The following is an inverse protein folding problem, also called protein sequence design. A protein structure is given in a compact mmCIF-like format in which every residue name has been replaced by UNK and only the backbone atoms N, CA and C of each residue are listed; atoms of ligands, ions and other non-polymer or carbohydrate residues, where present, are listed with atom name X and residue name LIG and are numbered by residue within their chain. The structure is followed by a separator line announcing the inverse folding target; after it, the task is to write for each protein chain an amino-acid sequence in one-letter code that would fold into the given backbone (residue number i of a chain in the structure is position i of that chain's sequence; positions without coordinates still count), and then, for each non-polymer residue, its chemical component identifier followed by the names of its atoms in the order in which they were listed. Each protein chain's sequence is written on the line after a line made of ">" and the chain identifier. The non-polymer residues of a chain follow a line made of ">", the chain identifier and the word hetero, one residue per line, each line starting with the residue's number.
data_IF_761035533012
#
_entry.id   IF_761035533012
#
_cell.length_a   1.000
_cell.length_b   1.000
_cell.length_c   1.000
_cell.angle_alpha   90.00
_cell.angle_beta   90.00
_cell.angle_gamma   90.00
#
_symmetry.space_group_name_H-M   'P 1'
#
loop_
_entity.id
_entity.type
_entity.pdbx_description
1 polymer ?
#
# COMPACT_ATOMS: atom_id res chain seq x y z
N UNK A 1 9.58 -13.54 22.33
CA UNK A 1 9.47 -12.55 22.46
C UNK A 1 7.74 -12.06 22.53
N UNK A 2 7.32 -11.77 23.55
CA UNK A 2 5.51 -11.47 23.86
C UNK A 2 5.27 -10.76 22.54
N UNK A 3 4.45 -11.19 21.77
CA UNK A 3 4.53 -10.41 20.47
C UNK A 3 3.09 -9.29 20.52
N UNK A 4 3.43 -8.08 20.97
CA UNK A 4 2.56 -7.06 21.21
C UNK A 4 1.33 -7.05 20.54
N UNK A 5 0.14 -6.71 20.88
CA UNK A 5 -0.71 -6.96 20.87
C UNK A 5 -1.38 -5.86 19.43
N UNK A 6 -2.26 -5.55 18.50
CA UNK A 6 -2.60 -4.41 18.10
C UNK A 6 -3.34 -3.23 18.85
N UNK A 7 -4.32 -4.10 19.72
CA UNK A 7 -4.71 -3.07 20.85
C UNK A 7 -4.13 -2.55 22.08
N UNK A 8 -2.97 -2.96 22.10
CA UNK A 8 -1.91 -2.32 22.91
C UNK A 8 -1.06 -1.08 22.06
N UNK A 9 -0.80 -1.29 21.26
CA UNK A 9 -0.36 -0.36 20.30
C UNK A 9 -1.17 0.76 19.75
N UNK A 10 -1.88 0.75 19.28
CA UNK A 10 -3.41 1.51 19.43
C UNK A 10 -3.81 2.68 20.64
N UNK A 11 -3.62 1.62 21.71
CA UNK A 11 -3.53 2.70 22.76
C UNK A 11 -2.54 3.31 23.41
N UNK A 12 -1.04 2.55 23.17
CA UNK A 12 -0.18 3.65 23.13
C UNK A 12 -0.35 5.14 22.35
N UNK A 13 -0.47 4.48 20.97
CA UNK A 13 -0.49 5.49 20.32
C UNK A 13 -1.42 7.34 20.20
N UNK A 14 -2.22 6.31 21.02
CA UNK A 14 -3.53 7.51 21.61
C UNK A 14 -2.78 8.46 22.64
N UNK A 15 -2.20 7.86 23.87
CA UNK A 15 -2.34 7.77 24.87
C UNK A 15 -0.89 9.21 24.60
N UNK A 16 0.08 8.57 23.88
CA UNK A 16 0.85 9.10 23.45
C UNK A 16 1.39 10.28 22.62
N UNK A 17 0.40 10.40 21.72
CA UNK A 17 0.22 11.42 21.09
C UNK A 17 1.14 11.36 19.24
N UNK A 18 0.80 9.98 19.20
CA UNK A 18 0.81 9.58 17.69
C UNK A 18 0.09 9.50 16.74
N UNK A 19 -1.26 8.56 17.00
CA UNK A 19 -1.80 8.77 15.56
C UNK A 19 -3.33 8.75 16.61
N UNK A 20 -4.04 9.61 15.94
CA UNK A 20 -5.98 9.93 16.58
C UNK A 20 -7.12 9.57 15.53
N UNK A 21 -8.11 9.18 15.72
CA UNK A 21 -9.21 8.75 14.85
C UNK A 21 -9.31 10.43 14.42
N UNK A 22 -9.34 10.09 13.03
CA UNK A 22 -9.76 11.34 12.35
C UNK A 22 -10.83 11.78 12.51
N UNK A 23 -12.00 13.28 13.26
CA UNK A 23 -12.59 13.53 13.28
C UNK A 23 -13.37 12.85 14.72
N UNK A 24 -12.26 12.36 15.49
CA UNK A 24 -12.98 11.37 16.93
C UNK A 24 -14.18 12.42 17.28
N UNK A 25 -14.32 13.69 17.67
CA UNK A 25 -15.20 14.19 18.50
C UNK A 25 -16.37 13.92 17.79
N UNK A 26 -16.57 13.80 16.14
CA UNK A 26 -18.09 13.57 15.33
C UNK A 26 -18.02 12.29 15.28
N UNK A 27 -17.62 11.02 16.23
CA UNK A 27 -17.58 9.56 16.19
C UNK A 27 -16.76 9.30 15.07
N UNK A 28 -16.35 9.82 14.11
CA UNK A 28 -14.72 9.49 13.82
C UNK A 28 -15.41 9.22 12.26
N UNK A 29 -14.05 9.62 11.58
CA UNK A 29 -14.51 9.12 10.08
C UNK A 29 -13.62 7.99 9.25
N UNK A 30 -14.57 7.17 8.67
CA UNK A 30 -14.10 5.57 8.64
C UNK A 30 -12.72 5.29 7.99
N UNK A 31 -11.75 4.86 9.14
CA UNK A 31 -10.28 4.68 8.42
C UNK A 31 -9.73 5.78 8.14
N UNK A 32 -9.86 6.98 8.32
CA UNK A 32 -8.54 7.82 8.52
C UNK A 32 -7.96 8.58 10.02
N UNK A 33 -7.01 8.80 9.39
CA UNK A 33 -6.16 8.78 10.76
C UNK A 33 -5.82 10.51 10.61
N UNK A 34 -5.53 11.01 11.54
CA UNK A 34 -4.85 12.29 11.96
C UNK A 34 -3.42 11.91 13.17
N UNK A 35 -2.39 12.22 12.76
CA UNK A 35 -0.85 12.27 13.51
C UNK A 35 -1.02 13.32 14.53
N UNK A 36 -0.73 12.77 15.45
CA UNK A 36 -0.58 13.97 16.40
C UNK A 36 1.24 14.44 16.64
N UNK A 37 1.29 14.82 18.04
CA UNK A 37 2.90 15.89 18.03
C UNK A 37 3.89 14.87 17.58
N UNK A 38 3.64 13.54 18.52
CA UNK A 38 4.95 12.82 18.21
C UNK A 38 4.72 12.21 16.80
N UNK A 39 3.29 11.56 16.36
CA UNK A 39 3.35 10.83 15.15
C UNK A 39 4.07 11.86 13.84
N UNK A 40 3.52 12.97 13.91
CA UNK A 40 4.21 13.81 12.69
C UNK A 40 5.93 13.97 12.48
N UNK A 41 6.42 13.86 13.73
CA UNK A 41 7.86 13.96 13.91
C UNK A 41 8.31 12.47 13.75
N UNK A 42 7.73 11.50 13.81
CA UNK A 42 8.28 10.49 13.46
C UNK A 42 8.57 10.26 11.76
N UNK A 43 6.74 10.30 11.27
CA UNK A 43 6.59 10.63 10.06
C UNK A 43 7.30 10.67 9.01
N UNK A 44 7.63 12.31 9.42
CA UNK A 44 8.48 13.26 9.14
C UNK A 44 10.17 12.83 9.18
N UNK A 45 10.54 12.15 10.02
CA UNK A 45 11.63 11.40 9.82
C UNK A 45 12.31 9.99 9.10
N UNK A 46 11.13 9.19 9.09
CA UNK A 46 10.74 8.26 8.36
C UNK A 46 10.62 8.76 6.74
N UNK A 47 10.44 9.62 5.98
CA UNK A 47 9.94 10.42 5.29
C UNK A 47 10.90 11.00 4.44
N UNK A 48 12.22 11.75 5.56
CA UNK A 48 13.15 12.60 5.53
C UNK A 48 14.51 11.56 4.96
N UNK A 49 14.60 10.57 6.02
CA UNK A 49 15.60 9.12 5.93
C UNK A 49 15.40 8.66 4.71
N UNK A 50 14.30 8.47 4.52
CA UNK A 50 14.07 7.29 2.94
C UNK A 50 14.25 8.56 1.92
N UNK A 51 14.08 9.99 1.93
CA UNK A 51 14.68 10.79 0.75
C UNK A 51 15.69 10.90 0.84
N UNK A 52 16.67 11.05 2.01
CA UNK A 52 17.99 11.46 1.91
C UNK A 52 18.65 10.11 1.53
N UNK A 53 18.12 8.78 1.59
CA UNK A 53 18.99 7.79 1.29
C UNK A 53 18.88 7.08 0.01
N UNK A 54 18.13 7.31 -0.95
CA UNK A 54 17.24 6.61 -1.79
C UNK A 54 17.29 7.69 -2.88
N UNK A 55 17.25 8.96 -2.52
CA UNK A 55 17.49 10.27 -3.80
C UNK A 55 18.54 10.93 -3.31
N UNK A 56 18.71 11.37 -2.15
CA UNK A 56 20.13 12.91 -2.68
C UNK A 56 21.36 12.31 -2.12
N UNK A 57 21.21 11.25 -1.90
CA UNK A 57 22.68 10.28 -1.69
C UNK A 57 23.04 9.14 -3.25
N UNK A 58 22.16 9.41 -3.90
CA UNK A 58 22.10 8.55 -5.01
C UNK A 58 22.37 9.83 -6.15
N UNK A 59 22.99 9.56 -6.92
CA UNK A 59 23.71 10.28 -8.29
C UNK A 59 22.97 9.88 -9.79
N UNK A 60 21.92 8.52 -9.31
CA UNK A 60 20.94 7.82 -10.52
C UNK A 60 19.51 8.31 -10.05
N UNK A 61 19.40 9.46 -9.35
CA UNK A 61 17.95 9.38 -8.59
C UNK A 61 17.78 11.42 -8.69
N UNK A 62 15.99 11.46 -8.88
CA UNK A 62 15.86 12.40 -8.97
C UNK A 62 14.27 12.88 -8.51
N UNK A 63 13.95 13.66 -8.34
CA UNK A 63 12.54 13.88 -7.17
C UNK A 63 11.25 14.83 -7.81
N UNK A 64 10.31 14.02 -7.60
CA UNK A 64 9.18 14.64 -7.94
C UNK A 64 7.66 14.91 -7.18
N UNK A 65 7.06 16.01 -7.36
CA UNK A 65 5.89 15.93 -6.40
C UNK A 65 4.62 16.71 -8.01
N UNK A 66 4.03 15.45 -8.29
CA UNK A 66 3.00 15.39 -9.22
C UNK A 66 1.71 16.19 -8.11
N UNK A 67 0.93 16.30 -8.77
CA UNK A 67 -0.50 16.48 -8.08
C UNK A 67 -1.48 15.36 -7.68
N UNK A 68 -2.03 15.27 -7.01
CA UNK A 68 -3.01 14.17 -6.47
C UNK A 68 -3.94 13.97 -7.45
N UNK A 69 -4.78 15.41 -8.06
CA UNK A 69 -5.86 15.39 -9.31
C UNK A 69 -4.77 14.91 -10.64
N UNK A 70 -5.43 14.72 -11.30
CA UNK A 70 -5.28 14.15 -12.45
C UNK A 70 -6.44 14.10 -13.79
N UNK A 71 -5.95 13.91 -14.98
CA UNK A 71 -6.38 13.99 -15.69
C UNK A 71 -7.25 12.43 -16.31
N UNK A 72 -8.74 12.47 -16.06
CA UNK A 72 -9.44 10.85 -15.82
C UNK A 72 -8.76 9.99 -17.27
N UNK A 73 -7.82 10.10 -18.28
CA UNK A 73 -7.64 9.15 -18.99
C UNK A 73 -6.45 8.41 -18.48
N UNK A 74 -5.50 8.97 -17.45
CA UNK A 74 -4.12 8.85 -16.77
C UNK A 74 -4.99 7.43 -15.96
N UNK A 75 -5.79 7.35 -15.56
CA UNK A 75 -6.40 6.21 -14.76
C UNK A 75 -6.87 5.15 -15.52
N UNK A 76 -7.28 5.80 -17.03
CA UNK A 76 -7.72 4.97 -17.87
C UNK A 76 -7.19 4.46 -18.42
N UNK A 77 -6.02 4.55 -18.91
CA UNK A 77 -4.39 4.34 -19.54
C UNK A 77 -3.48 3.18 -18.92
N UNK A 78 -3.76 3.28 -17.64
CA UNK A 78 -2.81 2.86 -16.84
C UNK A 78 -3.86 1.64 -16.45
N UNK A 79 -5.08 1.65 -16.76
CA UNK A 79 -6.08 0.21 -16.53
C UNK A 79 -6.90 0.51 -15.44
N UNK A 80 -6.25 1.47 -14.27
CA UNK A 80 -7.34 1.75 -12.99
C UNK A 80 -8.90 1.74 -12.95
N UNK A 81 -9.18 2.37 -14.39
CA UNK A 81 -10.58 2.64 -13.92
C UNK A 81 -11.36 1.13 -14.05
N UNK A 82 -10.62 0.01 -15.22
CA UNK A 82 -11.03 -0.75 -15.50
C UNK A 82 -11.12 -2.47 -14.48
N UNK A 83 -9.75 -2.04 -13.74
CA UNK A 83 -9.32 -3.10 -13.27
C UNK A 83 -9.04 -2.87 -11.54
N UNK A 84 -8.88 -1.81 -11.41
CA UNK A 84 -8.78 -1.49 -10.22
C UNK A 84 -10.19 -1.47 -8.94
N UNK A 85 -10.74 -2.94 -9.08
CA UNK A 85 -11.74 -3.56 -8.59
C UNK A 85 -11.73 -4.34 -7.62
N UNK A 86 -12.21 -4.19 -6.42
CA UNK A 86 -12.30 -5.69 -5.26
C UNK A 86 -14.03 -5.93 -5.39
N UNK A 87 -14.12 -7.68 -5.35
CA UNK A 87 -15.50 -8.00 -5.65
C UNK A 87 -16.43 -7.62 -3.58
N UNK A 88 -17.46 -7.43 -4.20
CA UNK A 88 -17.91 -6.71 -2.97
C UNK A 88 -19.37 -7.82 -3.19
N UNK A 89 -19.88 -7.76 -1.58
CA UNK A 89 -21.10 -8.14 -1.73
C UNK A 89 -21.85 -6.84 0.10
N UNK A 90 -23.26 -7.13 -0.45
CA UNK A 90 -23.91 -6.53 0.24
C UNK A 90 -24.66 -7.44 1.81
N UNK A 91 -24.97 -7.41 2.66
CA UNK A 91 -25.97 -8.26 3.81
C UNK A 91 -27.35 -6.84 3.25
N UNK A 92 -28.22 -7.89 3.46
CA UNK A 92 -29.26 -7.88 3.14
C UNK A 92 -30.05 -7.26 4.03
N UNK A 93 -29.94 -7.85 5.21
CA UNK A 93 -30.44 -7.04 6.36
C UNK A 93 -29.61 -5.75 7.03
N UNK A 94 -28.42 -5.89 7.24
CA UNK A 94 -27.90 -5.08 8.08
C UNK A 94 -27.00 -3.49 6.91
N UNK A 95 -27.14 -4.30 6.08
CA UNK A 95 -26.52 -3.14 5.16
C UNK A 95 -25.49 -3.11 5.16
N UNK A 96 -23.96 -3.97 5.91
CA UNK A 96 -22.93 -4.16 5.67
C UNK A 96 -22.40 -4.23 4.50
N UNK A 97 -21.17 -4.13 4.06
CA UNK A 97 -20.25 -4.28 2.87
C UNK A 97 -19.39 -5.17 3.01
N UNK A 98 -18.89 -6.47 2.47
CA UNK A 98 -17.72 -7.15 2.71
C UNK A 98 -16.74 -7.39 1.35
N UNK A 99 -15.84 -7.73 1.81
CA UNK A 99 -15.15 -8.34 0.48
C UNK A 99 -15.31 -9.69 0.26
N UNK A 100 -16.23 -9.62 -0.81
CA UNK A 100 -16.27 -11.41 -0.94
C UNK A 100 -15.54 -12.60 -1.24
N UNK A 101 -14.04 -12.18 -1.23
CA UNK A 101 -12.88 -13.10 -1.26
C UNK A 101 -12.55 -12.95 0.08
N UNK A 102 -12.50 -12.25 1.26
CA UNK A 102 -12.10 -12.10 2.21
C UNK A 102 -13.23 -12.73 3.13
N UNK A 103 -14.75 -12.74 3.05
CA UNK A 103 -15.60 -13.12 4.07
C UNK A 103 -15.88 -14.21 4.86
N UNK A 104 -15.13 -15.24 4.08
CA UNK A 104 -14.59 -16.49 4.98
C UNK A 104 -14.28 -16.78 5.89
N UNK A 105 -13.02 -15.96 5.96
CA UNK A 105 -11.89 -15.27 6.95
C UNK A 105 -12.20 -14.79 7.56
N UNK A 106 -13.29 -14.32 8.14
CA UNK A 106 -13.81 -13.06 9.49
C UNK A 106 -14.63 -14.66 10.26
N UNK A 107 -14.11 -13.70 11.40
CA UNK A 107 -15.25 -14.73 12.40
C UNK A 107 -16.48 -13.85 12.34
N UNK A 108 -17.62 -14.67 12.81
CA UNK A 108 -18.72 -14.34 12.31
C UNK A 108 -20.23 -14.51 13.62
N UNK A 109 -20.98 -14.04 13.44
CA UNK A 109 -22.39 -14.27 14.82
C UNK A 109 -22.86 -15.33 13.94
N UNK A 110 -23.10 -16.11 15.04
CA UNK A 110 -24.44 -17.38 14.88
C UNK A 110 -25.39 -17.05 16.09
N UNK A 111 -26.94 -17.48 15.95
CA UNK A 111 -28.20 -17.25 16.92
C UNK A 111 -28.23 -18.75 16.95
N UNK A 112 -27.45 -19.60 17.63
CA UNK A 112 -27.83 -21.40 17.86
C UNK A 112 -28.94 -21.54 18.63
N UNK A 113 -29.59 -22.15 17.39
CA UNK A 113 -31.15 -22.57 17.90
C UNK A 113 -30.82 -24.07 18.97
N UNK A 114 -29.92 -24.42 18.77
CA UNK A 114 -29.59 -25.63 19.69
C UNK A 114 -29.45 -25.03 20.96
N UNK A 115 -29.16 -23.77 21.28
CA UNK A 115 -28.84 -23.18 22.86
C UNK A 115 -29.98 -22.23 22.75
N UNK A 116 -31.00 -22.57 22.46
CA UNK A 116 -32.46 -21.46 22.90
C UNK A 116 -32.15 -19.98 21.77
N UNK A 117 -30.89 -20.11 20.87
CA UNK A 117 -31.18 -18.91 20.24
C UNK A 117 -30.07 -17.42 20.77
N UNK A 118 -28.98 -18.44 21.61
CA UNK A 118 -28.38 -17.62 22.13
C UNK A 118 -26.93 -17.25 21.09
N UNK A 119 -26.47 -16.24 21.30
CA UNK A 119 -25.42 -15.41 20.50
C UNK A 119 -24.61 -15.74 21.01
N UNK A 120 -23.56 -16.46 19.65
CA UNK A 120 -21.89 -16.78 19.80
C UNK A 120 -21.07 -15.82 18.41
N UNK A 121 -19.85 -15.66 18.49
CA UNK A 121 -18.89 -15.19 17.98
C UNK A 121 -18.21 -16.68 17.79
N UNK A 122 -18.07 -16.76 16.27
CA UNK A 122 -17.14 -18.30 15.81
C UNK A 122 -15.86 -17.53 15.24
N UNK A 123 -15.18 -18.31 15.74
CA UNK A 123 -13.79 -18.06 14.74
C UNK A 123 -13.97 -18.04 13.12
N UNK A 124 -13.13 -17.46 12.20
CA UNK A 124 -12.93 -17.71 10.98
C UNK A 124 -12.65 -19.53 10.69
N UNK A 125 -13.85 -19.68 9.73
CA UNK A 125 -13.14 -21.47 9.39
C UNK A 125 -14.41 -22.78 10.11
N UNK A 126 -14.53 -21.82 11.83
CA UNK A 126 -15.19 -23.03 12.66
C UNK A 126 -16.49 -23.17 12.39
N UNK A 127 -16.68 -24.43 12.32
CA UNK A 127 -17.99 -24.68 13.07
C UNK A 127 -18.86 -24.16 14.43
N UNK A 128 -20.27 -24.18 14.49
CA UNK A 128 -20.62 -23.61 15.57
C UNK A 128 -20.15 -25.20 16.42
N UNK A 129 -19.52 -24.73 17.77
CA UNK A 129 -19.87 -26.07 18.74
C UNK A 129 -20.96 -26.88 19.12
N UNK A 130 -21.93 -26.05 19.39
CA UNK A 130 -23.24 -26.18 19.97
C UNK A 130 -24.25 -27.06 18.57
N UNK A 131 -23.93 -26.61 17.38
CA UNK A 131 -24.96 -26.98 16.34
C UNK A 131 -24.10 -27.63 15.23
N UNK A 132 -23.29 -27.60 14.88
CA UNK A 132 -22.25 -27.74 13.54
C UNK A 132 -22.76 -26.89 12.26
N UNK A 133 -23.08 -25.98 12.68
CA UNK A 133 -23.25 -24.91 11.79
C UNK A 133 -22.48 -24.13 11.03
N UNK A 134 -22.10 -24.05 10.01
CA UNK A 134 -20.67 -23.26 9.05
C UNK A 134 -21.84 -21.69 8.57
N UNK A 135 -20.79 -20.53 8.37
CA UNK A 135 -21.01 -19.51 7.74
C UNK A 135 -21.85 -19.91 6.66
N UNK A 136 -22.50 -19.19 6.78
CA UNK A 136 -23.97 -18.91 5.35
C UNK A 136 -24.51 -17.74 5.20
N UNK A 137 -24.57 -17.11 6.48
CA UNK A 137 -24.53 -15.99 6.34
C UNK A 137 -24.23 -14.29 6.84
N UNK A 138 -24.24 -13.51 7.19
CA UNK A 138 -23.67 -12.29 7.22
C UNK A 138 -22.82 -12.67 8.39
N UNK A 139 -21.31 -12.44 8.22
CA UNK A 139 -20.62 -12.54 9.51
C UNK A 139 -20.67 -11.77 10.65
N UNK A 140 -21.04 -10.69 10.17
CA UNK A 140 -21.57 -9.32 11.37
C UNK A 140 -22.91 -9.75 12.34
N UNK A 141 -24.16 -9.75 11.76
CA UNK A 141 -25.18 -10.14 12.31
C UNK A 141 -25.95 -11.11 12.08
N UNK A 142 -25.35 -12.32 11.79
CA UNK A 142 -25.62 -13.74 11.50
C UNK A 142 -27.31 -14.08 11.54
N UNK A 143 -27.87 -13.33 10.33
CA UNK A 143 -29.20 -13.50 9.96
C UNK A 143 -29.39 -12.99 8.67
N UNK A 144 -29.07 -12.05 7.95
CA UNK A 144 -29.10 -11.47 6.58
C UNK A 144 -28.47 -12.37 5.45
N UNK A 145 -28.74 -12.54 4.71
CA UNK A 145 -28.37 -13.58 3.24
C UNK A 145 -27.37 -12.42 2.60
N UNK A 146 -26.23 -12.63 2.14
CA UNK A 146 -25.19 -11.73 1.09
C UNK A 146 -25.90 -12.41 -0.27
N UNK A 147 -25.98 -10.72 -1.16
CA UNK A 147 -26.01 -10.61 -2.32
C UNK A 147 -25.00 -10.91 -2.89
N UNK A 148 -25.12 -11.25 -4.24
CA UNK A 148 -24.50 -11.92 -6.02
C UNK A 148 -23.06 -10.76 -5.51
N UNK A 149 -21.87 -11.53 -5.51
CA UNK A 149 -20.54 -10.59 -5.91
C UNK A 149 -20.80 -9.64 -6.90
N UNK A 150 -20.53 -8.36 -6.51
CA UNK A 150 -20.21 -7.38 -7.76
C UNK A 150 -19.03 -6.76 -7.56
N UNK A 151 -18.29 -6.12 -8.55
CA UNK A 151 -17.29 -5.45 -8.80
C UNK A 151 -16.90 -4.13 -8.13
N UNK A 152 -16.38 -3.67 -7.42
CA UNK A 152 -16.40 -2.39 -6.85
C UNK A 152 -15.06 -1.44 -7.41
N UNK A 153 -14.87 -0.39 -8.00
CA UNK A 153 -13.93 0.45 -7.90
C UNK A 153 -13.30 1.23 -6.76
N UNK A 154 -12.16 0.91 -6.29
CA UNK A 154 -11.36 1.10 -5.39
C UNK A 154 -11.12 2.87 -5.50
N UNK A 155 -11.24 3.41 -6.45
CA UNK A 155 -10.39 4.95 -6.57
C UNK A 155 -11.67 5.70 -6.17
N UNK A 156 -12.09 6.65 -5.84
CA UNK A 156 -12.86 7.97 -5.02
C UNK A 156 -12.70 8.57 -6.12
N UNK A 157 -14.22 8.66 -6.56
CA UNK A 157 -14.57 9.86 -7.63
C UNK A 157 -14.69 10.89 -7.19
N UNK A 158 -14.73 12.30 -7.76
CA UNK A 158 -14.72 13.55 -7.60
C UNK A 158 -14.92 14.38 -8.60
N UNK A 159 -15.66 15.85 -9.09
CA UNK A 159 -15.28 16.02 -9.99
C UNK A 159 -15.19 17.57 -9.53
N UNK A 160 -14.78 17.96 -10.41
CA UNK A 160 -13.46 19.15 -11.11
C UNK A 160 -14.32 20.09 -11.81
N UNK A 161 -15.13 21.22 -11.16
CA UNK A 161 -15.67 22.31 -12.29
C UNK A 161 -16.35 23.33 -11.02
N UNK A 162 -16.73 24.40 -11.74
CA UNK A 162 -17.87 25.37 -10.74
C UNK A 162 -19.00 25.49 -10.52
N UNK A 163 -19.49 24.78 -11.48
CA UNK A 163 -21.05 23.77 -11.84
C UNK A 163 -20.83 22.93 -10.88
N UNK A 164 -21.85 21.99 -10.38
CA UNK A 164 -22.01 20.56 -10.26
C UNK A 164 -22.91 19.94 -11.41
N UNK A 165 -23.85 20.50 -12.32
CA UNK A 165 -24.27 20.03 -13.82
C UNK A 165 -23.38 19.97 -14.82
N UNK A 166 -22.00 20.67 -14.87
CA UNK A 166 -20.84 20.45 -15.60
C UNK A 166 -19.67 20.10 -15.17
N UNK A 167 -19.61 19.76 -14.03
CA UNK A 167 -18.26 19.06 -13.28
C UNK A 167 -17.64 18.07 -14.24
N UNK A 168 -16.60 18.30 -14.44
CA UNK A 168 -15.47 17.29 -15.01
C UNK A 168 -15.33 15.78 -14.04
N UNK A 169 -15.60 14.84 -14.10
CA UNK A 169 -15.52 13.66 -13.54
C UNK A 169 -13.95 13.29 -13.22
N UNK A 170 -13.33 13.52 -12.17
CA UNK A 170 -11.77 12.88 -11.81
C UNK A 170 -11.94 11.94 -10.64
N UNK A 171 -10.87 11.65 -9.93
CA UNK A 171 -10.61 11.02 -9.44
C UNK A 171 -9.12 11.42 -8.14
N UNK A 172 -9.15 10.82 -7.11
CA UNK A 172 -8.29 11.25 -6.09
C UNK A 172 -7.30 9.89 -6.54
N UNK A 173 -5.63 10.22 -6.64
CA UNK A 173 -5.37 9.22 -7.09
C UNK A 173 -5.01 7.80 -6.20
N UNK A 174 -4.91 7.10 -6.63
CA UNK A 174 -5.00 5.39 -6.15
C UNK A 174 -3.47 4.89 -5.82
N UNK A 175 -2.56 5.84 -6.06
CA UNK A 175 -0.84 5.56 -6.15
C UNK A 175 -0.04 6.55 -6.57
N UNK A 176 0.84 6.51 -6.58
CA UNK A 176 1.73 7.90 -6.76
C UNK A 176 2.84 7.78 -8.30
N UNK A 177 2.59 6.34 -8.70
CA UNK A 177 3.37 6.33 -10.04
C UNK A 177 3.42 6.73 -11.12
N UNK A 178 1.96 7.01 -10.98
CA UNK A 178 1.18 7.72 -12.40
C UNK A 178 1.74 8.82 -12.39
N UNK A 179 2.05 10.31 -11.56
CA UNK A 179 2.50 11.13 -11.69
C UNK A 179 4.08 11.06 -12.09
N UNK A 180 4.96 10.22 -11.88
CA UNK A 180 5.67 10.06 -12.48
C UNK A 180 6.37 9.60 -13.96
N UNK A 181 5.32 8.45 -14.54
CA UNK A 181 5.01 8.45 -15.90
C UNK A 181 4.92 9.42 -16.55
N UNK A 182 3.63 9.87 -16.31
CA UNK A 182 3.43 10.94 -17.22
C UNK A 182 4.00 12.44 -17.09
N UNK A 183 5.29 12.33 -16.37
CA UNK A 183 6.29 13.82 -16.26
C UNK A 183 8.23 12.88 -16.90
N UNK A 184 7.82 11.52 -17.11
CA UNK A 184 8.59 11.09 -17.68
C UNK A 184 9.28 11.90 -18.70
N UNK A 185 9.13 12.52 -19.83
CA UNK A 185 9.88 13.29 -20.79
C UNK A 185 10.36 14.88 -20.21
N UNK A 186 9.21 15.40 -19.67
CA UNK A 186 9.61 16.48 -18.79
C UNK A 186 11.18 16.10 -17.67
N UNK A 187 11.00 15.42 -17.03
CA UNK A 187 12.14 14.76 -16.33
C UNK A 187 12.97 14.36 -17.01
N UNK A 188 12.95 13.99 -18.14
CA UNK A 188 14.05 13.40 -18.78
C UNK A 188 15.25 14.68 -19.74
N UNK A 189 13.99 16.03 -20.32
CA UNK A 189 14.49 16.94 -20.86
C UNK A 189 15.39 18.00 -19.83
N UNK A 190 14.85 18.02 -18.71
CA UNK A 190 15.18 19.23 -17.61
C UNK A 190 16.37 18.73 -17.11
N UNK A 191 16.74 17.25 -16.89
CA UNK A 191 17.55 16.94 -16.09
C UNK A 191 18.82 16.23 -17.08
N UNK A 192 18.63 15.55 -17.85
CA UNK A 192 19.23 15.47 -19.18
C UNK A 192 19.76 13.90 -18.81
N UNK A 193 19.40 13.24 -17.69
CA UNK A 193 19.65 12.09 -17.37
C UNK A 193 20.26 10.41 -18.61
N UNK A 194 21.04 9.77 -18.03
CA UNK A 194 20.87 9.00 -18.60
C UNK A 194 20.24 7.53 -18.21
N UNK A 195 19.65 6.72 -18.77
CA UNK A 195 19.80 5.01 -18.23
C UNK A 195 21.11 4.35 -17.36
N UNK A 196 20.79 3.61 -16.54
CA UNK A 196 19.49 4.00 -15.71
C UNK A 196 19.38 4.90 -14.55
N UNK A 197 18.17 5.40 -14.83
CA UNK A 197 17.89 6.44 -13.48
C UNK A 197 16.73 6.30 -12.99
N UNK A 198 16.30 6.87 -11.35
CA UNK A 198 14.91 6.70 -10.81
C UNK A 198 14.66 8.10 -10.65
N UNK A 199 13.14 8.21 -10.68
CA UNK A 199 12.60 9.21 -10.20
C UNK A 199 11.52 8.78 -9.11
N UNK A 200 11.80 9.44 -7.81
CA UNK A 200 11.63 9.18 -6.56
C UNK A 200 10.00 10.53 -5.91
N UNK A 201 8.78 9.86 -5.43
CA UNK A 201 7.86 10.72 -5.20
C UNK A 201 7.56 10.14 -3.99
N UNK A 202 7.32 11.04 -2.89
CA UNK A 202 6.54 11.06 -1.55
C UNK A 202 5.12 11.86 -1.72
N UNK A 203 4.14 11.19 -1.59
CA UNK A 203 2.50 11.85 -1.43
C UNK A 203 1.50 11.21 -1.15
N UNK A 204 0.34 11.74 -1.15
CA UNK A 204 -1.00 10.82 -0.45
C UNK A 204 -1.12 9.95 -1.71
N UNK A 205 -2.12 8.95 -1.20
CA UNK A 205 -2.84 8.04 -1.88
C UNK A 205 -3.69 7.81 -1.85
N UNK A 206 -5.09 7.86 -2.06
CA UNK A 206 -6.62 7.20 -1.55
C UNK A 206 -6.95 6.31 -2.57
N UNK A 207 -8.01 4.65 -1.08
CA UNK A 207 -7.97 3.86 -1.82
C UNK A 207 -9.57 3.49 -1.04
N UNK A 208 -10.67 3.60 -1.79
CA UNK A 208 -12.03 2.95 -1.24
C UNK A 208 -12.30 2.15 -0.41
N UNK A 209 -11.70 1.57 0.28
CA UNK A 209 -11.35 0.41 0.67
C UNK A 209 -12.72 -0.23 1.53
N UNK A 210 -12.91 -1.33 1.11
CA UNK A 210 -14.14 -1.94 1.65
C UNK A 210 -14.87 -1.92 3.14
N UNK A 211 -13.53 -2.94 3.44
CA UNK A 211 -13.44 -3.46 4.68
C UNK A 211 -12.79 -3.23 5.48
N UNK A 212 -12.40 -1.79 5.70
CA UNK A 212 -11.15 -1.03 6.92
C UNK A 212 -10.98 -1.84 8.13
N UNK A 213 -9.73 -2.02 7.95
CA UNK A 213 -9.32 -2.80 9.45
C UNK A 213 -8.04 -2.59 9.69
N UNK A 214 -7.22 -3.35 10.87
CA UNK A 214 -6.16 -3.49 11.43
C UNK A 214 -5.20 -1.77 12.18
N UNK A 215 -6.22 -1.09 12.44
CA UNK A 215 -5.70 0.41 12.83
C UNK A 215 -5.17 1.15 11.71
N UNK A 216 -4.08 1.78 11.21
CA UNK A 216 -3.16 2.41 10.19
C UNK A 216 -2.75 1.65 9.27
N UNK A 217 -3.08 0.07 8.96
CA UNK A 217 -2.70 -0.70 7.88
C UNK A 217 -3.78 -0.77 7.23
N UNK A 218 -4.35 -0.50 7.20
CA UNK A 218 -5.64 -0.18 6.08
C UNK A 218 -6.18 1.35 6.22
N UNK A 219 -5.94 2.17 5.30
CA UNK A 219 -6.48 3.31 5.65
C UNK A 219 -7.42 3.88 4.43
N UNK A 220 -8.30 5.04 4.44
CA UNK A 220 -8.49 5.38 2.91
C UNK A 220 -7.34 6.38 2.51
N UNK A 221 -6.75 6.70 3.31
CA UNK A 221 -6.01 7.88 2.87
C UNK A 221 -4.92 7.58 3.46
N UNK A 222 -3.82 8.11 2.86
CA UNK A 222 -2.01 7.30 3.51
C UNK A 222 -1.37 7.75 2.74
N UNK A 223 0.12 8.10 3.01
CA UNK A 223 0.98 8.50 1.98
C UNK A 223 2.40 7.07 1.79
N UNK A 224 2.88 7.34 0.18
CA UNK A 224 3.49 6.32 -0.06
C UNK A 224 4.56 7.08 -0.47
N UNK A 225 5.88 6.53 -0.35
CA UNK A 225 7.46 6.61 -1.00
C UNK A 225 7.23 5.44 -2.01
N UNK A 226 7.21 6.13 -3.39
CA UNK A 226 7.81 5.43 -4.54
C UNK A 226 8.82 5.71 -5.62
N UNK A 227 9.48 5.11 -6.35
CA UNK A 227 10.66 5.15 -7.28
C UNK A 227 10.12 4.12 -8.67
N UNK A 228 10.26 4.95 -9.14
CA UNK A 228 10.06 4.29 -10.95
C UNK A 228 11.66 4.10 -11.17
N UNK A 229 12.58 3.48 -11.00
CA UNK A 229 13.74 3.13 -11.60
C UNK A 229 13.69 2.95 -13.52
N UNK A 230 13.97 3.26 -14.09
CA UNK A 230 13.85 3.14 -15.66
C UNK A 230 15.17 2.50 -15.68
N UNK A 231 15.18 1.51 -16.72
CA UNK A 231 16.60 0.45 -16.99
C UNK A 231 16.19 0.47 -18.89
N UNK A 232 17.06 0.47 -19.25
CA UNK A 232 17.16 -0.17 -20.88
C UNK A 232 17.34 -1.03 -21.20
N UNK A 233 16.04 -1.80 -21.89
CA UNK A 233 16.03 -3.41 -21.65
C UNK A 233 16.96 -3.80 -22.80
N UNK A 234 17.78 -3.11 -23.41
CA UNK A 234 18.75 -3.63 -24.12
C UNK A 234 20.25 -3.96 -23.40
N UNK A 235 20.04 -3.52 -22.77
CA UNK A 235 21.25 -3.51 -21.58
C UNK A 235 21.72 -4.76 -20.65
N UNK A 236 22.93 -5.26 -20.77
CA UNK A 236 23.63 -6.80 -19.37
C UNK A 236 24.11 -5.91 -18.75
N UNK A 237 23.91 -6.28 -17.25
CA UNK A 237 24.46 -6.19 -16.19
C UNK A 237 25.07 -7.38 -15.69
N UNK A 238 26.51 -7.77 -15.67
CA UNK A 238 27.26 -8.75 -15.21
C UNK A 238 26.16 -10.17 -15.44
N UNK A 239 26.70 -10.01 -16.76
CA UNK A 239 26.09 -11.09 -18.02
C UNK A 239 24.61 -11.51 -17.78
N UNK A 240 23.77 -10.80 -17.30
CA UNK A 240 22.00 -10.59 -16.83
C UNK A 240 21.75 -9.32 -17.59
N UNK A 241 20.18 -9.60 -18.18
CA UNK A 241 19.73 -8.18 -17.81
C UNK A 241 19.22 -7.71 -17.10
N UNK A 242 19.51 -6.60 -17.49
CA UNK A 242 19.93 -4.95 -16.40
C UNK A 242 18.70 -4.96 -16.22
N UNK A 243 17.48 -5.32 -16.19
CA UNK A 243 15.99 -4.99 -15.57
C UNK A 243 15.70 -6.34 -14.09
N UNK A 244 16.74 -7.52 -14.35
CA UNK A 244 16.80 -8.47 -13.97
C UNK A 244 17.97 -8.12 -11.90
N UNK A 245 19.21 -7.86 -12.95
CA UNK A 245 20.19 -7.17 -11.78
C UNK A 245 19.64 -5.94 -11.27
N UNK A 246 18.98 -4.89 -11.22
CA UNK A 246 18.56 -4.11 -11.02
C UNK A 246 17.43 -4.25 -10.03
N UNK A 247 16.62 -5.00 -10.11
CA UNK A 247 15.43 -5.45 -9.76
C UNK A 247 16.22 -6.53 -8.31
N UNK A 248 17.16 -7.37 -8.26
CA UNK A 248 17.70 -7.61 -7.49
C UNK A 248 18.29 -6.66 -6.63
N UNK A 249 18.99 -5.77 -7.24
CA UNK A 249 19.92 -4.94 -6.13
C UNK A 249 18.75 -4.04 -5.87
N UNK A 250 17.90 -3.18 -6.04
CA UNK A 250 16.72 -2.68 -5.59
C UNK A 250 16.06 -3.55 -4.04
N UNK A 251 15.63 -5.25 -4.31
CA UNK A 251 15.57 -5.86 -2.92
C UNK A 251 16.34 -5.94 -2.03
N UNK A 252 17.43 -5.97 -2.37
CA UNK A 252 19.07 -5.91 -1.31
C UNK A 252 18.99 -4.27 -0.47
N UNK A 253 18.52 -3.40 -1.56
CA UNK A 253 18.70 -2.47 -0.99
C UNK A 253 17.80 -1.53 0.02
N UNK A 254 16.13 -1.88 -0.40
CA UNK A 254 14.94 -1.90 0.32
C UNK A 254 15.12 -2.92 1.45
N UNK A 255 15.29 -3.96 1.66
CA UNK A 255 15.53 -4.76 2.56
C UNK A 255 16.99 -4.19 3.74
N UNK A 256 17.62 -4.14 3.44
CA UNK A 256 18.76 -3.18 3.74
C UNK A 256 18.79 -1.51 4.57
N UNK A 257 18.06 -1.14 3.96
CA UNK A 257 17.27 0.12 4.34
C UNK A 257 16.29 -0.22 5.75
N UNK A 258 15.68 -0.78 5.29
CA UNK A 258 14.59 -1.25 7.11
C UNK A 258 15.44 -1.91 8.25
N UNK A 259 16.17 -2.72 7.42
CA UNK A 259 17.23 -3.04 8.49
C UNK A 259 18.00 -2.29 9.73
N UNK A 260 18.95 -1.42 8.52
CA UNK A 260 19.85 -0.22 9.13
C UNK A 260 18.81 0.64 10.06
N UNK A 261 17.24 1.10 9.78
CA UNK A 261 16.69 2.14 10.93
C UNK A 261 15.73 1.20 11.64
N UNK A 262 16.60 -0.19 12.39
CA UNK A 262 16.01 -0.22 13.29
C UNK A 262 15.01 -1.48 13.54
N UNK A 263 14.57 -2.13 12.17
CA UNK A 263 13.57 -3.28 11.93
C UNK A 263 14.87 -4.43 12.07
N UNK A 264 14.44 -5.44 13.27
CA UNK A 264 14.53 -6.81 13.16
C UNK A 264 14.85 -7.39 12.32
N UNK A 265 15.68 -8.40 11.64
CA UNK A 265 15.61 -8.90 10.74
C UNK A 265 14.63 -10.16 10.80
N UNK A 266 14.58 -10.59 11.98
CA UNK A 266 13.51 -12.15 12.08
C UNK A 266 11.83 -11.53 12.15
N UNK A 267 11.80 -10.44 12.33
CA UNK A 267 10.96 -9.99 11.68
C UNK A 267 9.85 -9.51 10.20
N UNK A 268 11.10 -9.57 9.39
CA UNK A 268 10.97 -9.17 8.20
C UNK A 268 11.31 -10.51 7.28
N UNK A 269 11.07 -10.74 6.33
CA UNK A 269 10.77 -11.63 5.10
C UNK A 269 10.47 -11.18 4.05
N UNK A 270 10.58 -12.04 2.78
CA UNK A 270 10.82 -11.53 1.10
C UNK A 270 9.47 -12.52 0.97
N UNK A 271 8.95 -12.45 0.10
CA UNK A 271 7.55 -13.47 -0.49
C UNK A 271 7.92 -12.78 -1.83
N UNK A 272 8.00 -14.27 -2.90
CA UNK A 272 7.94 -13.93 -4.14
C UNK A 272 6.56 -13.84 -4.40
N UNK A 273 6.29 -13.52 -5.44
CA UNK A 273 4.89 -13.57 -5.83
C UNK A 273 4.63 -14.71 -7.03
N UNK A 274 3.97 -15.59 -6.62
CA UNK A 274 3.53 -17.09 -7.44
C UNK A 274 2.97 -16.27 -8.86
N UNK A 275 2.89 -16.89 -9.76
CA UNK A 275 2.53 -16.47 -11.33
C UNK A 275 0.67 -16.05 -11.00
N UNK A 276 -0.19 -16.23 -10.37
CA UNK A 276 -1.28 -15.83 -9.99
C UNK A 276 -1.68 -14.67 -9.31
N UNK A 277 -0.34 -14.27 -8.53
CA UNK A 277 -0.71 -13.59 -7.59
C UNK A 277 -0.15 -12.02 -8.55
N UNK A 278 0.22 -12.27 -9.63
CA UNK A 278 1.30 -11.36 -10.52
C UNK A 278 0.27 -10.16 -11.01
N UNK A 279 0.42 -9.09 -10.85
CA UNK A 279 -0.43 -8.03 -11.85
C UNK A 279 -0.02 -8.43 -12.74
N UNK A 280 -0.77 -8.39 -14.40
CA UNK A 280 -0.77 -8.71 -15.11
C UNK A 280 0.72 -7.94 -16.29
N UNK A 281 1.01 -7.22 -15.81
CA UNK A 281 2.13 -5.96 -16.72
C UNK A 281 3.41 -6.60 -15.22
N UNK A 282 3.43 -7.37 -14.68
CA UNK A 282 4.42 -7.69 -13.73
C UNK A 282 5.18 -8.43 -14.54
N UNK A 283 6.62 -8.71 -14.73
CA UNK A 283 7.50 -9.95 -15.15
C UNK A 283 8.28 -10.33 -13.50
N UNK A 284 8.38 -9.40 -12.47
CA UNK A 284 8.48 -10.22 -11.35
C UNK A 284 7.75 -9.09 -10.21
N UNK A 285 7.62 -9.56 -8.94
CA UNK A 285 7.15 -8.95 -8.32
C UNK A 285 8.08 -9.67 -6.35
N UNK A 286 8.49 -9.16 -5.68
CA UNK A 286 8.61 -9.41 -4.10
C UNK A 286 8.31 -8.31 -3.69
N UNK A 287 8.04 -8.56 -2.39
CA UNK A 287 7.38 -8.47 -1.30
C UNK A 287 8.11 -8.46 -0.45
N UNK A 288 8.72 -7.54 0.37
CA UNK A 288 8.47 -7.55 2.03
C UNK A 288 7.89 -7.51 2.77
N UNK A 289 7.73 -8.45 3.31
CA UNK A 289 6.65 -8.80 4.78
C UNK A 289 7.29 -8.27 6.08
N UNK A 290 6.41 -7.69 6.81
CA UNK A 290 6.87 -7.61 7.86
C UNK A 290 5.56 -8.55 9.37
N UNK A 291 6.18 -8.99 9.90
CA UNK A 291 5.35 -9.81 11.08
C UNK A 291 4.20 -8.87 11.90
N UNK A 292 3.18 -8.01 10.90
CA UNK A 292 2.61 -7.55 11.83
C UNK A 292 1.72 -8.35 12.95
N UNK A 293 0.66 -7.85 13.95
CA UNK A 293 -0.03 -8.82 14.95
C UNK A 293 -0.89 -9.76 14.09
N UNK A 294 -1.19 -9.03 12.61
CA UNK A 294 -2.19 -9.72 12.48
C UNK A 294 -1.45 -10.74 11.41
N UNK A 295 -0.60 -10.95 11.62
CA UNK A 295 0.55 -12.01 10.71
C UNK A 295 1.24 -11.25 9.33
N UNK A 296 1.76 -12.02 8.80
CA UNK A 296 2.77 -11.45 7.86
C UNK A 296 2.23 -10.42 7.11
N UNK A 297 2.81 -9.29 6.50
CA UNK A 297 1.34 -8.75 6.07
C UNK A 297 2.66 -7.83 5.35
N UNK A 298 2.78 -6.96 3.87
CA UNK A 298 3.18 -6.36 2.83
C UNK A 298 3.60 -5.22 3.43
N UNK A 299 4.88 -4.75 4.05
CA UNK A 299 5.57 -3.59 3.89
C UNK A 299 6.17 -2.68 2.73
N UNK A 300 6.69 -3.00 1.69
CA UNK A 300 7.01 -2.55 0.33
C UNK A 300 7.05 -3.50 -0.47
N UNK A 301 6.19 -3.53 -1.44
CA UNK A 301 6.59 -4.37 -3.12
C UNK A 301 7.33 -3.97 -3.87
N UNK A 302 8.53 -4.90 -4.61
CA UNK A 302 9.69 -4.24 -5.53
C UNK A 302 8.88 -5.06 -6.63
N UNK A 303 8.58 -4.72 -8.02
CA UNK A 303 8.09 -4.95 -9.02
C UNK A 303 9.17 -4.66 -10.01
N UNK A 304 9.18 -5.45 -11.26
CA UNK A 304 10.03 -5.48 -12.49
C UNK A 304 8.55 -5.25 -13.23
N UNK A 305 8.40 -3.75 -14.03
CA UNK A 305 7.18 -4.07 -14.41
C UNK A 305 7.07 -3.83 -16.21
N UNK A 306 8.50 -3.94 -16.63
CA UNK A 306 9.00 -3.92 -18.03
C UNK A 306 8.73 -2.69 -18.60
N UNK A 307 7.95 -2.24 -19.87
CA UNK A 307 7.71 -0.62 -20.42
C UNK A 307 6.20 -0.58 -20.65
N UNK A 308 5.00 -1.38 -19.69
CA UNK A 308 3.64 -1.26 -19.55
C UNK A 308 3.28 -0.26 -19.50
N UNK A 309 3.72 0.86 -18.24
CA UNK A 309 3.66 1.69 -18.06
C UNK A 309 3.56 2.51 -19.03
N UNK A 310 5.00 3.13 -19.42
CA UNK A 310 5.13 4.19 -20.33
C UNK A 310 4.59 3.96 -21.91
N UNK A 311 4.44 2.60 -22.49
CA UNK A 311 3.48 1.97 -23.37
C UNK A 311 2.31 2.59 -23.77
N UNK A 312 1.99 2.24 -22.25
CA UNK A 312 -0.23 2.10 -22.04
C UNK A 312 -0.08 4.29 -22.09
N UNK A 313 0.83 4.92 -21.38
CA UNK A 313 0.55 6.24 -21.62
C UNK A 313 1.05 7.09 -22.90
N UNK A 314 1.84 6.49 -23.95
CA UNK A 314 2.42 6.76 -24.68
C UNK A 314 0.85 6.62 -25.94
N UNK A 315 0.40 5.59 -26.41
CA UNK A 315 -1.09 4.93 -27.01
C UNK A 315 -2.19 5.98 -26.54
N UNK A 316 -1.87 6.22 -25.31
CA UNK A 316 -3.27 7.06 -24.90
C UNK A 316 -3.20 8.69 -25.43
N UNK A 317 -1.77 8.89 -25.15
CA UNK A 317 -1.49 10.44 -25.25
C UNK A 317 -1.02 10.86 -26.36
N UNK A 318 -0.96 10.15 -27.22
CA UNK A 318 -0.06 10.49 -28.37
C UNK A 318 0.99 10.64 -28.54
N UNK A 319 2.10 10.71 -27.41
CA UNK A 319 2.96 10.93 -26.97
C UNK A 319 4.59 9.88 -27.16
N UNK A 320 5.47 10.29 -27.71
CA UNK A 320 6.42 9.64 -27.06
C UNK A 320 7.28 9.46 -26.30
N UNK A 321 7.04 8.16 -25.21
CA UNK A 321 7.53 7.77 -23.94
C UNK A 321 8.88 7.38 -24.32
N UNK A 322 10.01 7.38 -24.93
CA UNK A 322 11.38 6.88 -25.04
C UNK A 322 12.31 7.53 -25.06
N UNK A 323 13.37 6.98 -24.66
CA UNK A 323 14.47 7.20 -24.74
C UNK A 323 15.86 7.05 -25.81
N UNK A 324 16.36 7.75 -26.04
CA UNK A 324 17.24 7.92 -27.33
C UNK A 324 18.56 7.16 -27.17
N UNK A 325 18.90 5.86 -27.23
CA UNK A 325 20.37 5.47 -26.99
C UNK A 325 21.60 5.89 -28.43
N UNK A 326 22.27 6.60 -27.96
CA UNK A 326 23.32 7.24 -28.16
C UNK A 326 24.55 5.77 -28.83
N UNK A 327 24.31 4.77 -28.05
CA UNK A 327 25.57 3.92 -28.79
C UNK A 327 24.58 2.86 -30.03
N UNK A 328 23.37 3.07 -29.63
CA UNK A 328 23.10 2.04 -30.45
C UNK A 328 22.22 2.85 -31.57
N UNK A 329 21.87 3.90 -31.51
CA UNK A 329 21.48 4.76 -32.94
C UNK A 329 20.29 4.32 -32.15
N UNK A 330 18.83 4.51 -31.63
CA UNK A 330 17.73 3.61 -31.26
C UNK A 330 17.04 4.02 -30.50
N UNK A 331 15.43 4.35 -30.52
CA UNK A 331 14.57 4.63 -29.27
C UNK A 331 13.91 3.47 -28.41
N UNK A 332 14.57 3.60 -27.28
CA UNK A 332 13.96 2.38 -26.63
C UNK A 332 13.13 2.82 -25.77
N UNK A 333 12.04 1.93 -25.22
CA UNK A 333 10.95 2.27 -24.12
C UNK A 333 11.59 1.63 -23.03
N UNK A 334 11.92 2.30 -22.04
CA UNK A 334 12.54 1.55 -20.75
C UNK A 334 11.84 1.06 -20.01
N UNK A 335 12.26 -0.40 -19.49
CA UNK A 335 11.54 -0.91 -17.99
C UNK A 335 11.68 -0.30 -17.40
N UNK A 336 10.58 -1.11 -16.23
CA UNK A 336 10.66 0.09 -14.73
C UNK A 336 10.88 -1.13 -14.06
N UNK A 337 11.94 -0.74 -12.57
CA UNK A 337 11.66 -1.28 -11.59
C UNK A 337 10.62 -0.56 -10.11
N UNK A 338 10.22 -0.85 -9.32
CA UNK A 338 8.83 -0.19 -8.75
C UNK A 338 9.26 -0.55 -7.12
N UNK A 339 10.26 -0.07 -6.57
CA UNK A 339 9.83 -0.10 -5.28
C UNK A 339 8.87 1.19 -4.56
N UNK A 340 7.92 0.35 -4.24
CA UNK A 340 6.67 1.28 -3.55
C UNK A 340 6.00 0.63 -2.08
N UNK A 341 6.88 1.78 -0.85
CA UNK A 341 6.37 1.07 0.42
C UNK A 341 5.55 2.92 1.15
N UNK A 342 4.54 1.82 1.51
CA UNK A 342 3.45 2.98 2.52
C UNK A 342 4.12 3.73 3.75
N UNK A 343 4.20 4.84 3.82
CA UNK A 343 4.70 5.69 5.03
C UNK A 343 4.16 5.06 6.43
N UNK A 344 3.11 4.77 6.28
CA UNK A 344 1.94 4.43 7.38
C UNK A 344 2.13 3.30 7.88
N UNK A 345 2.71 2.35 7.01
CA UNK A 345 3.05 0.72 7.42
C UNK A 345 4.33 0.85 8.08
N UNK A 346 5.18 1.64 7.18
CA UNK A 346 6.64 1.64 7.72
C UNK A 346 6.28 2.30 9.57
N UNK A 347 5.61 3.25 9.45
CA UNK A 347 5.84 4.04 10.39
C UNK A 347 5.07 2.83 11.66
N UNK A 348 4.49 1.99 10.84
CA UNK A 348 3.17 1.17 11.95
C UNK A 348 4.54 -0.04 12.53
N UNK A 349 5.60 -0.73 11.51
CA UNK A 349 6.48 -1.69 11.65
C UNK A 349 7.82 -1.01 12.71
N UNK A 350 8.08 -0.13 12.64
CA UNK A 350 9.12 1.06 13.44
C UNK A 350 8.47 0.57 14.83
N UNK A 351 7.13 1.42 15.06
CA UNK A 351 6.71 1.21 16.19
C UNK A 351 6.25 0.16 17.09
N UNK A 352 6.04 -0.86 16.52
CA UNK A 352 5.44 -2.50 16.66
C UNK A 352 6.84 -3.11 17.15
N UNK A 353 8.37 -2.90 15.82
CA UNK A 353 9.53 -3.08 16.55
C UNK A 353 10.29 -2.35 17.51
N UNK A 354 10.10 -1.82 17.66
CA UNK A 354 10.55 -0.41 19.12
C UNK A 354 9.82 -0.68 20.19
N UNK A 355 8.87 -1.31 20.40
CA UNK A 355 8.33 -1.48 21.33
C UNK A 355 8.18 -2.24 22.26
N UNK A 356 8.85 -2.20 23.56
CA UNK A 356 8.95 -3.26 24.93
C UNK A 356 8.43 -2.88 26.07
N UNK A 357 8.36 -3.61 26.72
CA UNK A 357 7.82 -4.14 28.39
C UNK A 357 9.23 -4.05 29.17
N UNK A 358 9.69 -3.29 29.79
CA UNK A 358 10.94 -3.58 30.70
C UNK A 358 10.34 -3.43 32.67
N UNK A 359 10.71 -3.83 33.53
CA UNK A 359 10.23 -4.12 34.94
C UNK A 359 11.56 -2.94 35.47
N UNK A 360 11.03 -1.85 35.88
CA UNK A 360 12.24 -0.84 36.61
C UNK A 360 12.09 -1.03 37.80
N UNK A 361 12.62 -1.31 39.04
CA UNK A 361 12.10 -1.23 40.47
C UNK A 361 10.95 -1.50 41.15
N UNK A 362 11.08 -3.03 40.34
CA UNK A 362 9.13 -3.72 40.60
C UNK A 362 8.21 -2.92 39.91
N UNK A 363 7.97 -1.90 39.25
CA UNK A 363 7.20 -1.16 38.45
C UNK A 363 7.48 -1.77 36.67
N UNK A 364 6.55 -1.79 36.12
CA UNK A 364 6.35 -2.03 34.49
C UNK A 364 6.46 -0.82 34.00
N UNK A 365 7.14 -0.67 32.52
CA UNK A 365 7.10 0.71 32.38
C UNK A 365 7.44 0.65 30.73
N UNK A 366 6.86 0.86 30.04
CA UNK A 366 7.13 1.09 28.56
C UNK A 366 8.04 1.79 27.92
N UNK A 367 8.90 0.98 26.63
CA UNK A 367 9.52 2.03 26.12
C UNK A 367 9.51 1.97 24.75
N UNK A 368 9.91 2.96 23.98
CA UNK A 368 9.80 2.51 22.46
C UNK A 368 11.57 2.47 22.29
N UNK A 369 12.08 1.57 22.17
CA UNK A 369 13.33 1.73 21.62
C UNK A 369 13.44 1.85 20.07
N UNK A 370 12.93 2.94 19.51
CA UNK A 370 13.33 3.51 18.05
C UNK A 370 14.87 3.70 17.88
N UNK A 371 14.81 3.58 17.05
CA UNK A 371 16.68 3.64 16.09
C UNK A 371 16.60 5.33 16.62
N UNK A 372 17.88 6.08 17.31
CA UNK A 372 18.20 7.09 17.26
C UNK A 372 18.24 8.24 16.58
#
# INVERSE_FOLDING_TARGET
>A
MTSTSMDVLVSLCKRRGFVFQSSEIYGGTGSCWDYGPLGVELRNNIKRVWWRDFVQQRADMVGLDASILMHPTVWKASGHVDHFTDPMVDCLECKRRFRADQVDALPWVHYCEATKGNKFTITAGEACKHCGARRTLCPECGKGDLTAPRQFNLMFKTFMGPVEEDASLTYLRPETAQGIFVNFDNVLQSTRRKLPFGIAQIGKAFRNEITPGNFIFRSREFEQMEIEFFVNPNDAVDGRPADEHWHDRWIADCQGWFARYGLQPDNVTLHEHARDELAHYAKRTVDLLYRFPMGWSELMGIANRTDFDLKQHAKFSGKSLTWFDEERKEHVVPFVIEPSAGVDRALLAFLLDAYREEEVRGEKRVVLRLHP
#
